data_IF_373863935093
#
_entry.id   IF_373863935093
#
_cell.length_a   1.000
_cell.length_b   1.000
_cell.length_c   1.000
_cell.angle_alpha   90.00
_cell.angle_beta   90.00
_cell.angle_gamma   90.00
#
_symmetry.space_group_name_H-M   'P 1'
#
loop_
_entity.id
_entity.type
_entity.pdbx_description
1 polymer ?
#
# COMPACT_ATOMS: atom_id res chain seq x y z
N UNK A 1 -8.21 -22.57 -13.55
CA UNK A 1 -7.69 -21.57 -13.78
C UNK A 1 -8.23 -20.25 -14.46
N UNK A 2 -8.61 -18.98 -14.04
CA UNK A 2 -9.06 -18.59 -14.69
C UNK A 2 -7.86 -17.72 -15.69
N UNK A 3 -8.66 -17.00 -17.11
CA UNK A 3 -8.14 -16.81 -18.42
C UNK A 3 -7.17 -15.86 -18.65
N UNK A 4 -7.10 -15.12 -17.30
CA UNK A 4 -5.99 -14.19 -17.10
C UNK A 4 -4.47 -15.06 -16.36
N UNK A 5 -4.72 -15.92 -16.15
CA UNK A 5 -3.59 -16.80 -15.18
C UNK A 5 -3.51 -17.39 -16.65
N UNK A 6 -3.91 -18.45 -17.25
CA UNK A 6 -4.12 -18.75 -18.08
C UNK A 6 -2.95 -18.58 -19.62
N UNK A 7 -3.19 -17.19 -19.71
CA UNK A 7 -2.82 -16.55 -20.75
C UNK A 7 -1.37 -15.79 -19.98
N UNK A 8 -0.94 -15.02 -18.57
CA UNK A 8 -0.14 -14.42 -18.43
C UNK A 8 0.96 -15.14 -17.68
N UNK A 9 0.35 -16.34 -16.90
CA UNK A 9 1.57 -16.81 -15.85
C UNK A 9 2.69 -17.06 -16.33
N UNK A 10 3.16 -17.51 -17.41
CA UNK A 10 4.93 -17.56 -17.82
C UNK A 10 5.56 -16.31 -18.25
N UNK A 11 5.02 -15.21 -17.97
CA UNK A 11 5.44 -13.89 -18.09
C UNK A 11 5.38 -13.50 -16.74
N UNK A 12 4.33 -13.59 -16.29
CA UNK A 12 4.70 -13.08 -14.51
C UNK A 12 5.61 -14.07 -13.76
N UNK A 13 5.74 -15.03 -14.31
CA UNK A 13 6.90 -16.22 -13.73
C UNK A 13 7.95 -15.48 -13.49
N UNK A 14 8.23 -14.85 -15.05
CA UNK A 14 9.43 -14.65 -15.78
C UNK A 14 10.05 -12.96 -15.71
N UNK A 15 9.00 -12.52 -14.92
CA UNK A 15 8.52 -10.51 -14.96
C UNK A 15 9.73 -10.06 -14.88
N UNK A 16 10.76 -10.66 -13.54
CA UNK A 16 11.51 -10.25 -12.83
C UNK A 16 13.03 -10.73 -13.43
N UNK A 17 13.00 -11.80 -14.46
CA UNK A 17 14.08 -11.54 -15.00
C UNK A 17 14.48 -11.44 -16.26
N UNK A 18 13.50 -10.85 -17.23
CA UNK A 18 14.14 -10.11 -18.50
C UNK A 18 14.17 -8.80 -18.55
N UNK A 19 14.75 -8.55 -19.78
CA UNK A 19 14.87 -6.55 -19.86
C UNK A 19 13.95 -6.11 -19.58
N UNK A 20 13.98 -4.91 -19.55
CA UNK A 20 13.22 -3.64 -19.13
C UNK A 20 12.20 -3.69 -20.55
N UNK A 21 12.78 -3.69 -21.66
CA UNK A 21 11.94 -3.92 -23.30
C UNK A 21 10.41 -4.72 -22.93
N UNK A 22 10.92 -5.72 -22.23
CA UNK A 22 9.85 -7.05 -22.01
C UNK A 22 9.01 -7.09 -21.18
N UNK A 23 9.86 -6.30 -20.01
CA UNK A 23 8.48 -5.74 -18.98
C UNK A 23 7.55 -4.95 -19.71
N UNK A 24 8.24 -3.99 -20.18
CA UNK A 24 7.25 -2.92 -20.76
C UNK A 24 6.27 -4.04 -21.90
N UNK A 25 6.58 -4.60 -22.39
CA UNK A 25 5.26 -5.19 -23.25
C UNK A 25 4.40 -5.84 -22.15
N UNK A 26 5.14 -6.98 -21.51
CA UNK A 26 3.95 -7.61 -20.36
C UNK A 26 3.09 -6.36 -19.66
N UNK A 27 3.48 -5.72 -19.44
CA UNK A 27 2.40 -4.53 -18.79
C UNK A 27 1.54 -4.59 -19.77
N UNK A 28 2.03 -3.39 -20.81
CA UNK A 28 1.39 -2.91 -21.79
C UNK A 28 0.23 -4.32 -22.21
N UNK A 29 0.62 -5.92 -22.30
CA UNK A 29 -0.22 -6.27 -22.64
C UNK A 29 -1.22 -6.65 -21.51
N UNK A 30 -1.12 -6.69 -20.61
CA UNK A 30 -1.66 -6.78 -19.12
C UNK A 30 -2.90 -5.95 -19.47
N UNK A 31 -2.48 -4.52 -19.31
CA UNK A 31 -3.55 -3.33 -19.46
C UNK A 31 -4.12 -3.50 -20.51
N UNK A 32 -3.64 -3.97 -21.80
CA UNK A 32 -4.68 -4.27 -23.31
C UNK A 32 -5.73 -5.03 -22.88
N UNK A 33 -5.09 -6.26 -21.91
CA UNK A 33 -6.60 -7.63 -21.60
C UNK A 33 -7.63 -6.84 -20.72
N UNK A 34 -6.99 -6.10 -19.50
CA UNK A 34 -7.88 -5.29 -18.76
C UNK A 34 -8.70 -4.40 -19.32
N UNK A 35 -8.60 -3.72 -20.56
CA UNK A 35 -8.94 -2.88 -21.26
C UNK A 35 -9.78 -3.30 -21.94
N UNK A 36 -9.83 -4.26 -22.35
CA UNK A 36 -10.61 -4.74 -23.06
C UNK A 36 -11.61 -5.64 -22.98
N UNK A 37 -11.73 -6.24 -21.55
CA UNK A 37 -12.38 -6.63 -20.77
C UNK A 37 -12.99 -6.53 -19.04
N UNK A 38 -12.90 -4.69 -18.58
CA UNK A 38 -12.66 -4.99 -17.44
C UNK A 38 -12.92 -5.57 -16.35
N UNK A 39 -15.02 -5.76 -16.54
CA UNK A 39 -15.63 -6.25 -15.12
C UNK A 39 -14.99 -7.88 -15.25
N UNK A 40 -14.64 -8.69 -16.25
CA UNK A 40 -14.09 -9.89 -16.24
C UNK A 40 -13.04 -10.04 -15.82
N UNK A 41 -12.03 -8.90 -15.30
CA UNK A 41 -10.65 -8.85 -15.38
C UNK A 41 -10.79 -8.68 -14.02
N UNK A 42 -11.21 -7.62 -13.20
CA UNK A 42 -11.83 -7.55 -12.49
C UNK A 42 -12.12 -8.60 -11.76
N UNK A 43 -13.20 -9.48 -11.98
CA UNK A 43 -13.48 -10.80 -11.30
C UNK A 43 -11.88 -11.66 -11.14
N UNK A 44 -11.78 -11.93 -12.29
CA UNK A 44 -10.07 -12.69 -12.21
C UNK A 44 -9.35 -12.35 -11.77
N UNK A 45 -8.82 -11.13 -10.99
CA UNK A 45 -8.07 -10.67 -10.37
C UNK A 45 -8.66 -10.86 -9.34
N UNK A 46 -9.44 -10.71 -8.68
CA UNK A 46 -10.46 -10.90 -7.04
C UNK A 46 -10.32 -12.72 -6.90
N UNK A 47 -9.69 -13.39 -7.68
CA UNK A 47 -9.32 -14.44 -7.51
C UNK A 47 -7.85 -14.89 -7.05
N UNK A 48 -6.82 -14.13 -7.65
CA UNK A 48 -5.36 -14.31 -7.23
C UNK A 48 -4.64 -13.21 -7.02
N UNK A 49 -4.96 -11.93 -6.80
CA UNK A 49 -4.90 -10.44 -6.12
C UNK A 49 -3.72 -11.16 -4.64
N UNK A 50 -4.08 -12.12 -3.72
CA UNK A 50 -3.12 -12.39 -2.89
C UNK A 50 -2.68 -13.68 -2.85
N UNK A 51 -2.69 -14.36 -4.10
CA UNK A 51 -1.68 -15.66 -4.14
C UNK A 51 -0.28 -15.51 -4.22
N UNK A 52 0.34 -15.51 -3.11
CA UNK A 52 1.77 -15.25 -3.16
C UNK A 52 2.81 -16.02 -3.41
N UNK A 53 2.39 -17.16 -4.35
CA UNK A 53 2.92 -18.15 -5.53
C UNK A 53 3.13 -17.44 -6.67
N UNK A 54 2.01 -16.90 -7.38
CA UNK A 54 1.68 -16.35 -8.26
C UNK A 54 2.85 -14.71 -8.50
N UNK A 55 2.45 -14.18 -7.04
CA UNK A 55 2.50 -13.05 -7.28
C UNK A 55 2.05 -11.65 -8.62
N UNK A 56 1.11 -12.06 -9.19
CA UNK A 56 0.19 -11.01 -9.97
C UNK A 56 0.62 -9.91 -9.31
N UNK A 57 -0.01 -9.27 -8.41
CA UNK A 57 -0.80 -8.13 -8.06
C UNK A 57 0.00 -7.17 -8.15
N UNK A 58 1.81 -6.75 -8.01
CA UNK A 58 2.72 -6.10 -8.38
C UNK A 58 2.56 -5.73 -9.84
N UNK A 59 2.71 -7.03 -10.64
CA UNK A 59 2.74 -6.49 -12.31
C UNK A 59 1.48 -5.96 -12.58
N UNK A 60 0.26 -6.46 -12.05
CA UNK A 60 -1.21 -5.89 -12.17
C UNK A 60 -1.46 -4.36 -11.93
N UNK A 61 -0.78 -4.18 -10.69
CA UNK A 61 -0.77 -2.95 -10.59
C UNK A 61 -0.05 -1.28 -11.17
N UNK A 62 1.65 -2.33 -11.10
CA UNK A 62 2.27 -1.52 -12.22
C UNK A 62 1.33 -1.16 -13.60
N UNK A 63 0.95 -2.13 -14.51
CA UNK A 63 0.22 -1.89 -15.26
C UNK A 63 -0.87 -1.09 -15.73
N UNK A 64 -1.84 -1.97 -14.52
CA UNK A 64 -3.02 -0.52 -14.65
C UNK A 64 -2.50 1.01 -14.29
N UNK A 65 -1.56 1.03 -13.50
CA UNK A 65 -1.12 2.48 -13.18
C UNK A 65 -0.36 3.23 -14.13
N UNK A 66 -0.75 2.79 -15.56
CA UNK A 66 -0.39 3.52 -17.05
C UNK A 66 -1.61 3.90 -17.73
N UNK A 67 -2.98 3.67 -16.67
CA UNK A 67 -4.02 4.50 -17.43
C UNK A 67 -4.98 4.74 -16.17
N UNK A 68 -4.29 5.12 -15.16
CA UNK A 68 -5.08 5.35 -13.48
C UNK A 68 -6.36 6.78 -14.06
N UNK A 69 -6.79 6.69 -15.65
CA UNK A 69 -8.17 7.30 -15.69
C UNK A 69 -9.14 6.35 -15.25
N UNK A 70 -9.01 4.89 -16.09
CA UNK A 70 -9.97 4.29 -16.62
C UNK A 70 -9.49 3.61 -15.06
N UNK A 71 -8.88 2.79 -14.12
CA UNK A 71 -7.86 2.20 -13.10
C UNK A 71 -8.16 3.19 -12.10
N UNK A 72 -8.30 4.11 -11.59
CA UNK A 72 -8.17 4.71 -11.02
C UNK A 72 -8.87 4.78 -9.21
N UNK A 73 -10.06 3.83 -9.36
CA UNK A 73 -11.17 3.47 -8.82
C UNK A 73 -10.81 1.89 -8.09
N UNK A 74 -10.24 1.01 -9.34
CA UNK A 74 -9.69 -0.09 -8.84
C UNK A 74 -8.62 -0.06 -7.47
N UNK A 75 -7.87 1.20 -7.50
CA UNK A 75 -6.56 0.61 -6.30
C UNK A 75 -7.51 1.63 -4.76
N UNK A 76 -8.31 2.30 -4.72
CA UNK A 76 -9.07 2.34 -3.75
C UNK A 76 -10.13 1.17 -3.69
N UNK A 77 -10.73 -0.14 -4.38
CA UNK A 77 -11.46 -0.67 -4.19
C UNK A 77 -10.44 -1.80 -3.91
N UNK A 78 -9.42 -1.52 -4.17
CA UNK A 78 -7.89 -2.98 -3.63
C UNK A 78 -7.29 -2.52 -2.24
N UNK A 79 -7.22 -1.07 -2.11
CA UNK A 79 -7.19 -1.13 -0.40
C UNK A 79 -7.92 -1.12 0.28
N UNK A 80 -9.41 -1.20 0.05
CA UNK A 80 -10.33 -1.39 1.30
C UNK A 80 -10.35 -3.09 1.43
N UNK A 81 -10.08 -3.97 0.07
CA UNK A 81 -9.92 -5.41 0.26
C UNK A 81 -8.66 -5.50 0.78
N UNK A 82 -7.89 -5.31 0.72
CA UNK A 82 -6.34 -5.13 1.68
C UNK A 82 -6.70 -4.60 3.25
N UNK A 83 -7.29 -3.71 3.69
CA UNK A 83 -7.19 -3.54 4.89
C UNK A 83 -8.42 -4.16 5.34
N UNK A 84 -9.38 -4.83 4.88
CA UNK A 84 -10.45 -5.75 5.27
C UNK A 84 -10.20 -6.91 5.41
N UNK A 85 -9.01 -7.35 4.63
CA UNK A 85 -8.93 -8.58 4.92
C UNK A 85 -8.04 -8.61 6.05
N UNK A 86 -6.87 -8.22 5.55
CA UNK A 86 -5.90 -8.27 6.80
C UNK A 86 -6.57 -8.08 8.13
N UNK A 87 -7.65 -7.30 8.65
CA UNK A 87 -8.47 -7.32 9.87
C UNK A 87 -9.23 -8.80 10.29
N UNK A 88 -9.15 -9.94 9.67
CA UNK A 88 -10.05 -10.99 9.64
C UNK A 88 -8.63 -12.20 9.44
N UNK A 89 -7.27 -11.60 8.63
CA UNK A 89 -6.31 -12.87 8.68
C UNK A 89 -5.34 -13.65 9.72
N UNK A 90 -5.14 -14.79 9.54
CA UNK A 90 -4.85 -15.40 10.72
C UNK A 90 -3.36 -14.43 10.28
N UNK A 91 -2.74 -14.46 8.72
CA UNK A 91 -1.37 -13.65 9.20
C UNK A 91 -1.65 -12.33 8.04
N UNK A 92 -1.88 -10.89 9.13
CA UNK A 92 -2.36 -9.71 8.51
C UNK A 92 -1.11 -9.03 7.83
N UNK A 93 0.03 -9.06 8.11
CA UNK A 93 1.37 -8.82 7.27
C UNK A 93 1.65 -9.61 5.73
N UNK A 94 1.32 -10.63 5.52
CA UNK A 94 1.30 -11.04 4.21
C UNK A 94 0.19 -10.27 3.26
N UNK A 95 -0.70 -10.10 3.89
CA UNK A 95 -1.59 -8.95 2.85
C UNK A 95 -1.38 -7.65 3.01
N UNK A 96 -1.09 -7.35 4.15
CA UNK A 96 -0.59 -5.52 4.62
C UNK A 96 0.75 -5.11 2.99
N UNK A 97 1.49 -6.18 3.25
CA UNK A 97 2.66 -6.04 2.25
C UNK A 97 2.47 -5.44 0.48
N UNK A 98 1.13 -5.67 0.04
CA UNK A 98 1.05 -5.76 -0.89
C UNK A 98 0.24 -3.79 -0.86
N UNK A 99 0.50 -2.96 0.31
CA UNK A 99 0.22 -1.97 0.07
C UNK A 99 0.87 -1.23 -0.72
N UNK A 100 2.15 -1.67 -0.41
CA UNK A 100 3.58 -1.46 -0.91
C UNK A 100 3.19 -0.95 -2.99
N UNK A 101 2.58 -1.78 -3.53
CA UNK A 101 1.94 -1.37 -4.95
C UNK A 101 1.49 0.21 -4.73
N UNK A 102 1.11 0.30 -4.41
CA UNK A 102 0.39 1.80 -4.06
C UNK A 102 1.55 3.00 -4.64
N UNK A 103 2.87 2.63 -4.46
CA UNK A 103 3.85 3.53 -4.63
C UNK A 103 4.06 4.15 -6.16
N UNK A 104 3.65 2.99 -6.96
CA UNK A 104 2.83 3.67 -8.25
C UNK A 104 1.95 4.60 -8.61
N UNK A 105 1.27 4.65 -7.88
CA UNK A 105 -0.01 5.82 -7.65
C UNK A 105 0.33 7.06 -7.01
N UNK A 106 1.01 7.07 -5.92
CA UNK A 106 1.14 8.14 -4.96
C UNK A 106 1.08 9.47 -5.10
N UNK A 107 1.74 9.87 -6.09
CA UNK A 107 2.00 10.96 -7.08
C UNK A 107 1.50 11.47 -8.03
N UNK A 108 -0.10 10.88 -8.52
CA UNK A 108 -1.05 10.71 -9.32
C UNK A 108 -1.88 12.14 -8.87
N UNK A 109 -2.39 12.64 -9.54
CA UNK A 109 -3.33 14.00 -9.83
C UNK A 109 -4.36 13.76 -9.73
N UNK A 110 -4.85 12.45 -10.06
CA UNK A 110 -6.41 12.65 -9.64
C UNK A 110 -7.15 12.05 -8.30
N UNK A 111 -8.59 12.38 -8.48
CA UNK A 111 -9.09 12.49 -7.08
C UNK A 111 -9.24 11.31 -6.66
N UNK A 112 -9.33 10.06 -7.14
CA UNK A 112 -8.91 9.24 -6.66
C UNK A 112 -8.11 8.94 -5.52
N UNK A 113 -6.71 9.51 -5.71
CA UNK A 113 -5.68 9.15 -4.79
C UNK A 113 -6.22 10.06 -3.61
N UNK A 114 -6.92 10.89 -3.64
CA UNK A 114 -7.30 11.35 -2.27
C UNK A 114 -8.31 10.72 -1.24
N UNK A 115 -9.44 9.75 -2.19
CA UNK A 115 -10.31 8.32 -1.36
C UNK A 115 -9.20 7.57 -0.79
N UNK A 116 -7.97 7.54 -0.97
CA UNK A 116 -6.92 6.38 -0.67
C UNK A 116 -6.63 6.86 0.24
N UNK A 117 -6.64 8.18 0.80
CA UNK A 117 -5.29 9.08 1.38
C UNK A 117 -6.37 9.17 2.87
N UNK A 118 -8.24 9.22 2.50
CA UNK A 118 -8.59 9.71 3.74
C UNK A 118 -8.97 8.66 4.13
N UNK A 119 -9.41 7.22 3.32
CA UNK A 119 -9.21 5.70 4.01
C UNK A 119 -8.12 5.34 4.74
N UNK A 120 -6.90 5.53 4.43
CA UNK A 120 -5.66 5.78 5.22
C UNK A 120 -5.67 6.20 6.56
N UNK A 121 -6.04 7.76 6.29
CA UNK A 121 -6.15 8.33 7.44
C UNK A 121 -7.10 8.06 8.73
N UNK A 122 -7.92 7.45 8.06
CA UNK A 122 -9.34 6.63 9.37
C UNK A 122 -8.66 5.63 9.53
N UNK A 123 -8.20 4.97 9.53
CA UNK A 123 -7.44 3.54 9.99
C UNK A 123 -6.03 4.17 10.53
N UNK A 124 -5.61 4.92 11.00
CA UNK A 124 -4.32 5.36 11.68
C UNK A 124 -5.36 4.95 13.05
N UNK A 125 -6.33 5.62 13.47
CA UNK A 125 -7.18 5.29 14.67
C UNK A 125 -7.55 3.88 14.72
N UNK A 126 -7.34 2.60 13.90
CA UNK A 126 -8.11 1.51 14.23
C UNK A 126 -7.96 0.51 15.34
N UNK A 127 -9.04 -0.46 15.31
CA UNK A 127 -8.66 -1.07 17.11
C UNK A 127 -7.72 -2.32 16.40
N UNK A 128 -7.76 -2.69 15.00
CA UNK A 128 -6.40 -3.55 15.13
C UNK A 128 -5.36 -3.00 14.44
N UNK A 129 -4.66 -3.41 15.29
CA UNK A 129 -2.64 -2.70 15.68
C UNK A 129 -2.42 -3.06 14.07
N UNK A 130 -2.44 -3.90 13.32
CA UNK A 130 -1.66 -4.52 12.54
C UNK A 130 -2.00 -3.33 11.46
N UNK A 131 -3.21 -3.49 10.84
CA UNK A 131 -4.05 -1.79 10.52
C UNK A 131 -3.25 -0.65 10.66
N UNK A 132 -3.65 -0.28 11.76
CA UNK A 132 -3.54 1.03 12.59
C UNK A 132 -1.82 1.30 12.06
N UNK A 133 -0.86 0.31 12.37
CA UNK A 133 0.45 0.35 12.02
C UNK A 133 0.91 0.70 10.67
N UNK A 134 -0.07 -0.46 9.70
CA UNK A 134 0.39 -0.12 8.36
C UNK A 134 0.11 1.39 7.98
N UNK A 135 -0.73 1.77 8.36
CA UNK A 135 -1.91 2.81 7.82
C UNK A 135 -0.66 4.29 7.95
N UNK A 136 -0.27 4.34 9.55
CA UNK A 136 0.87 5.04 10.12
C UNK A 136 2.03 5.39 9.44
N UNK A 137 2.54 4.00 8.41
CA UNK A 137 3.42 3.58 7.83
C UNK A 137 3.89 4.19 5.97
N UNK A 138 2.04 3.80 5.85
CA UNK A 138 2.06 4.16 4.43
C UNK A 138 1.43 5.76 4.07
N UNK A 139 1.04 6.04 4.75
CA UNK A 139 0.13 7.32 4.88
C UNK A 139 1.26 8.54 4.54
N UNK A 140 2.51 8.49 5.01
CA UNK A 140 3.03 10.15 4.51
C UNK A 140 3.44 9.88 3.46
N UNK A 141 3.87 8.89 2.72
CA UNK A 141 4.31 8.71 1.46
C UNK A 141 3.78 9.63 0.28
N UNK A 142 2.13 9.98 0.40
CA UNK A 142 1.14 10.53 -0.30
C UNK A 142 1.21 12.51 0.04
N UNK A 143 2.37 12.25 1.16
CA UNK A 143 2.41 13.96 1.54
C UNK A 143 3.08 14.95 0.53
N UNK A 144 4.05 14.26 -0.41
CA UNK A 144 4.68 14.80 -1.69
C UNK A 144 3.38 15.14 -2.67
N UNK A 145 2.53 14.63 -2.45
CA UNK A 145 1.66 14.80 -3.56
C UNK A 145 0.64 16.27 -3.62
N UNK A 146 0.99 17.00 -4.55
CA UNK A 146 0.33 18.73 -4.66
C UNK A 146 -1.35 18.45 -4.61
N UNK A 147 -1.71 17.36 -5.72
CA UNK A 147 -3.51 17.18 -5.74
C UNK A 147 -4.02 17.17 -3.85
N UNK A 148 -3.34 16.88 -2.73
CA UNK A 148 -3.76 16.33 -1.54
C UNK A 148 -4.56 17.61 -1.05
N UNK A 149 -5.56 17.59 -0.56
CA UNK A 149 -6.24 18.61 0.53
C UNK A 149 -5.80 17.81 2.11
N UNK A 150 -5.36 18.61 2.64
CA UNK A 150 -5.34 18.80 4.58
C UNK A 150 -4.18 18.28 4.72
N UNK A 151 -3.29 18.15 4.08
CA UNK A 151 -2.22 17.40 4.08
C UNK A 151 -1.42 17.94 6.13
N UNK A 152 -1.96 19.13 6.00
CA UNK A 152 -1.57 19.57 8.08
C UNK A 152 -2.24 19.12 8.89
N UNK A 153 -3.76 18.32 8.74
CA UNK A 153 -4.52 17.55 9.49
C UNK A 153 -4.27 16.07 8.97
N UNK A 154 -2.84 15.44 8.37
CA UNK A 154 -2.66 14.11 8.35
C UNK A 154 -1.47 14.50 9.21
N UNK A 155 -0.40 15.60 8.77
CA UNK A 155 0.62 15.52 9.66
C UNK A 155 0.39 15.19 11.14
N UNK A 156 -0.47 16.16 11.59
CA UNK A 156 -0.92 16.57 12.94
C UNK A 156 -1.51 15.28 13.61
N UNK A 157 -2.28 14.35 13.07
CA UNK A 157 -2.71 13.10 13.11
C UNK A 157 -1.90 12.12 13.61
N UNK A 158 -0.70 12.39 12.55
CA UNK A 158 0.26 11.30 12.76
C UNK A 158 1.69 11.74 13.68
N UNK A 159 1.59 12.73 13.83
CA UNK A 159 2.62 13.54 15.36
C UNK A 159 1.79 13.00 16.17
N UNK A 160 0.53 12.88 16.82
CA UNK A 160 -0.26 12.73 17.84
C UNK A 160 -0.05 11.01 18.15
N UNK A 161 0.67 10.15 17.32
CA UNK A 161 1.04 8.92 17.31
C UNK A 161 2.11 8.54 18.08
N UNK A 162 2.79 9.75 17.90
CA UNK A 162 3.83 10.01 18.57
C UNK A 162 3.89 9.46 20.23
N UNK A 163 2.50 10.14 20.62
CA UNK A 163 2.15 9.70 21.90
C UNK A 163 1.12 8.66 22.23
N UNK A 164 1.25 8.13 21.61
CA UNK A 164 -0.13 6.53 21.64
C UNK A 164 0.54 5.76 22.92
N UNK A 165 -0.24 5.07 23.33
CA UNK A 165 -0.09 4.30 24.54
C UNK A 165 1.15 3.43 24.62
N UNK A 166 0.53 2.61 23.33
CA UNK A 166 1.37 1.48 22.33
C UNK A 166 2.52 1.91 22.32
N UNK A 167 3.71 1.17 22.65
CA UNK A 167 4.83 1.48 22.12
C UNK A 167 5.08 1.11 20.53
N UNK A 168 4.31 0.38 20.34
CA UNK A 168 4.84 0.05 18.84
C UNK A 168 4.00 1.57 17.88
N UNK A 169 3.24 1.77 18.24
CA UNK A 169 2.46 2.83 17.14
C UNK A 169 3.45 4.06 17.37
N UNK A 170 4.02 4.41 19.19
CA UNK A 170 4.87 5.17 18.66
C UNK A 170 6.35 5.13 17.96
N UNK A 171 6.60 4.07 17.64
CA UNK A 171 7.74 3.46 17.11
C UNK A 171 7.81 3.99 15.36
N UNK A 172 6.79 3.30 15.12
CA UNK A 172 6.18 2.96 13.63
C UNK A 172 5.65 4.69 13.45
N UNK A 173 5.27 5.29 14.16
CA UNK A 173 5.23 6.45 13.71
C UNK A 173 6.48 7.52 13.56
N UNK A 174 7.57 7.32 14.53
CA UNK A 174 8.85 8.06 14.66
C UNK A 174 9.22 7.70 13.75
N UNK A 175 9.48 6.17 12.85
CA UNK A 175 10.08 6.12 12.14
C UNK A 175 9.78 6.31 10.03
N UNK A 176 8.20 6.40 10.53
CA UNK A 176 7.81 6.48 8.98
C UNK A 176 7.87 8.44 8.96
N UNK A 177 7.06 9.17 10.15
CA UNK A 177 7.30 10.66 9.92
C UNK A 177 9.04 10.85 9.81
N UNK A 178 10.06 10.19 10.50
CA UNK A 178 11.31 10.32 10.40
C UNK A 178 11.66 10.29 8.62
N UNK A 179 11.55 9.16 8.25
CA UNK A 179 11.49 8.91 6.60
C UNK A 179 11.15 10.01 5.74
N UNK A 180 10.16 10.97 6.42
CA UNK A 180 9.94 12.32 5.20
C UNK A 180 9.96 13.43 6.16
N UNK A 181 10.84 13.60 6.49
CA UNK A 181 11.35 14.62 7.45
C UNK A 181 10.79 15.73 8.29
N UNK A 182 9.00 14.97 8.56
CA UNK A 182 7.96 15.19 8.93
C UNK A 182 7.93 15.60 10.63
N UNK A 183 9.32 14.48 11.30
CA UNK A 183 9.01 14.94 13.16
C UNK A 183 9.26 16.50 13.50
N UNK A 184 8.77 16.68 14.68
CA UNK A 184 8.94 18.22 15.31
C UNK A 184 10.07 18.11 15.67
N UNK A 185 10.54 19.51 15.38
CA UNK A 185 12.37 19.60 15.91
C UNK A 185 12.32 19.16 16.86
N UNK A 186 13.56 18.59 16.90
CA UNK A 186 14.41 17.46 17.81
C UNK A 186 14.23 16.73 18.56
N UNK A 187 12.73 16.29 18.03
CA UNK A 187 11.75 14.74 18.55
C UNK A 187 12.89 13.87 18.35
N UNK A 188 13.09 13.25 19.55
CA UNK A 188 13.88 11.69 20.22
C UNK A 188 13.18 10.65 20.27
N UNK A 189 12.40 9.44 19.53
CA UNK A 189 12.16 8.35 20.29
C UNK A 189 12.62 8.61 21.93
N UNK A 190 11.59 7.92 22.82
CA UNK A 190 11.76 7.66 23.92
C UNK A 190 12.81 6.47 24.44
N UNK A 191 13.71 6.62 25.48
CA UNK A 191 14.74 5.57 25.95
C UNK A 191 14.32 4.45 26.31
N UNK A 192 13.01 4.43 27.11
CA UNK A 192 12.06 3.03 26.92
C UNK A 192 11.06 2.30 25.55
N UNK A 193 10.91 3.47 24.41
CA UNK A 193 10.27 2.81 23.46
C UNK A 193 12.18 2.27 22.66
N UNK A 194 13.59 2.48 22.71
CA UNK A 194 14.83 2.33 22.09
C UNK A 194 15.06 0.78 22.97
N UNK A 195 14.87 1.03 24.22
CA UNK A 195 14.77 -0.60 24.96
C UNK A 195 13.91 -1.74 24.66
N UNK A 196 12.57 -1.00 24.74
CA UNK A 196 10.97 -2.12 24.46
C UNK A 196 11.64 -2.72 23.08
N UNK A 197 11.69 -2.27 22.41
CA UNK A 197 12.15 -2.47 20.59
C UNK A 197 13.20 -3.50 20.45
N UNK A 198 14.70 -3.20 21.13
CA UNK A 198 15.54 -3.70 21.54
C UNK A 198 15.45 -5.23 21.94
N UNK A 199 14.42 -5.41 22.89
CA UNK A 199 14.15 -6.75 23.45
C UNK A 199 13.21 -7.05 23.03
N UNK A 200 12.14 -6.56 22.33
CA UNK A 200 10.92 -7.05 21.88
C UNK A 200 10.61 -7.33 19.83
N UNK A 201 12.08 -6.84 19.38
CA UNK A 201 12.27 -6.69 18.35
C UNK A 201 11.43 -5.49 17.60
N UNK A 202 11.50 -5.16 16.31
CA UNK A 202 10.70 -3.95 15.97
C UNK A 202 9.49 -4.24 15.55
N UNK A 203 8.86 -3.91 15.43
CA UNK A 203 6.95 -3.71 15.49
C UNK A 203 7.00 -3.98 14.12
N UNK A 204 6.06 -5.22 13.64
CA UNK A 204 5.83 -5.99 11.98
C UNK A 204 5.36 -4.27 11.03
N UNK A 205 6.46 -3.82 10.34
CA UNK A 205 5.86 -2.80 9.38
C UNK A 205 5.73 -3.65 7.84
N UNK A 206 5.49 -2.98 6.98
CA UNK A 206 5.25 -3.26 5.75
C UNK A 206 6.56 -3.23 4.51
#
# INVERSE_FOLDING_TARGET
MNEFVNKFKAQIDSFWDVGEYEKKMVLSEVLKYANSNQQKFKNEINQVKFDNDLMALPIISEALSMDTENWGQFYVDLLDDILETAKQSSKPNDILNNLQEFSYIENDSKPFVQKIVDRLYKEVDAENLNVKLASIWTLPNYLDNNSLRNKSSIIDKLRQQLYNQNWKVRVVAFKSLGFENLLPDGYKLSLKDKLTKLFFGEPPII
#
